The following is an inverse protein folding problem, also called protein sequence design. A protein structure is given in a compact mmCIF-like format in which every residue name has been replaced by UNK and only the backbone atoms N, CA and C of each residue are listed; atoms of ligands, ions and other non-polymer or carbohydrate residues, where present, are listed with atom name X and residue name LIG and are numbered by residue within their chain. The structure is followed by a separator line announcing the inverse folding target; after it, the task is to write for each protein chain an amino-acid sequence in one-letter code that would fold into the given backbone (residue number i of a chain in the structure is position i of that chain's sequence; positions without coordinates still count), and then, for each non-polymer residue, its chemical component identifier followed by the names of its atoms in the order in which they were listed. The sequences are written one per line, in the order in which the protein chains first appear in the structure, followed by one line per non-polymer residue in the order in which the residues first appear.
data_IF_051488935516
#
_entry.id   IF_051488935516
#
_cell.length_a   1.000
_cell.length_b   1.000
_cell.length_c   1.000
_cell.angle_alpha   90.00
_cell.angle_beta   90.00
_cell.angle_gamma   90.00
#
_symmetry.space_group_name_H-M   'P 1'
#
loop_
_entity.id
_entity.type
_entity.pdbx_description
1 polymer ?
#
# COMPACT_ATOMS: atom_id res chain seq x y z
N UNK A 1 14.34 11.26 -3.79
CA UNK A 1 13.50 9.54 -3.41
C UNK A 1 14.62 8.68 -3.21
N UNK A 2 14.34 8.37 -2.20
CA UNK A 2 14.67 7.05 -1.49
C UNK A 2 14.17 5.49 -2.06
N UNK A 3 14.80 4.16 -2.21
CA UNK A 3 14.41 3.84 -2.67
C UNK A 3 14.75 1.58 -1.62
N UNK A 4 13.44 1.26 -1.38
CA UNK A 4 13.49 -0.25 -0.58
C UNK A 4 12.99 -1.38 -0.95
N UNK A 5 13.60 -2.36 -0.44
CA UNK A 5 13.03 -3.79 -0.91
C UNK A 5 12.36 -4.12 -0.31
N UNK A 6 11.19 -4.10 -0.81
CA UNK A 6 9.81 -4.84 -0.38
C UNK A 6 9.82 -6.22 -0.62
N UNK A 7 10.40 -6.70 1.12
CA UNK A 7 10.41 -7.90 1.79
C UNK A 7 10.68 -9.05 0.29
N UNK A 8 10.82 -9.92 0.74
CA UNK A 8 11.05 -11.08 -0.26
C UNK A 8 10.39 -11.14 -1.77
N UNK A 9 9.31 -10.01 -2.02
CA UNK A 9 9.44 -9.95 -3.37
C UNK A 9 10.51 -9.37 -4.11
N UNK A 10 12.01 -8.85 -3.86
CA UNK A 10 12.47 -8.28 -4.39
C UNK A 10 12.34 -6.64 -5.35
N UNK A 11 10.98 -6.61 -5.05
CA UNK A 11 10.57 -5.12 -5.69
C UNK A 11 11.25 -4.23 -5.32
N UNK A 12 12.34 -3.17 -5.98
CA UNK A 12 12.73 -1.81 -5.37
C UNK A 12 11.56 -1.15 -5.59
N UNK A 13 10.35 -0.64 -4.70
CA UNK A 13 9.49 0.64 -4.27
C UNK A 13 10.35 1.70 -3.74
N UNK A 14 9.82 2.82 -4.49
CA UNK A 14 9.90 4.19 -3.60
C UNK A 14 9.47 3.71 -2.38
N UNK A 15 10.42 4.36 -1.07
CA UNK A 15 9.91 4.56 0.52
C UNK A 15 8.28 5.33 0.26
N UNK A 16 8.32 6.00 -0.49
CA UNK A 16 7.01 6.98 -0.56
C UNK A 16 6.23 7.03 -1.63
N UNK A 17 4.92 5.56 -1.14
CA UNK A 17 4.15 4.88 -2.57
C UNK A 17 2.97 6.28 -2.49
N UNK A 18 2.28 5.89 -3.94
CA UNK A 18 1.21 6.81 -3.67
C UNK A 18 -0.38 5.93 -3.91
N UNK A 19 -1.37 6.43 -2.89
CA UNK A 19 -2.25 5.81 -2.65
C UNK A 19 -3.52 6.22 -3.94
N UNK A 20 -4.28 5.66 -5.07
CA UNK A 20 -4.77 6.16 -5.33
C UNK A 20 -6.79 6.07 -5.31
N UNK A 21 -6.70 5.69 -4.00
CA UNK A 21 -7.79 5.83 -3.73
C UNK A 21 -8.83 7.01 -3.32
N UNK A 22 -8.20 7.34 -3.35
CA UNK A 22 -8.58 9.10 -3.05
C UNK A 22 -8.63 9.93 -4.39
N UNK A 23 -8.09 9.66 -5.34
CA UNK A 23 -8.25 10.20 -6.31
C UNK A 23 -9.93 10.36 -6.76
N UNK A 24 -10.88 9.81 -6.46
CA UNK A 24 -12.19 9.56 -6.43
C UNK A 24 -12.76 10.91 -5.95
N UNK A 25 -12.40 11.37 -5.05
CA UNK A 25 -12.37 13.07 -4.37
C UNK A 25 -11.86 14.40 -5.18
N UNK A 26 -11.11 13.99 -6.56
CA UNK A 26 -10.23 14.81 -7.45
C UNK A 26 -11.11 15.70 -7.99
N UNK A 27 -10.94 16.73 -8.34
CA UNK A 27 -12.03 17.92 -8.87
C UNK A 27 -12.37 17.41 -10.27
N UNK A 28 -10.99 16.84 -10.73
CA UNK A 28 -11.60 16.11 -12.60
C UNK A 28 -10.41 14.88 -12.68
N UNK A 29 -11.05 14.11 -13.58
CA UNK A 29 -9.60 13.03 -14.03
C UNK A 29 -8.58 13.38 -14.63
N UNK A 30 -8.81 14.59 -15.02
CA UNK A 30 -7.15 15.08 -15.83
C UNK A 30 -6.70 15.74 -14.43
N UNK A 31 -7.46 16.38 -13.61
CA UNK A 31 -6.86 16.57 -11.86
C UNK A 31 -5.87 15.30 -11.65
N UNK A 32 -6.48 14.28 -11.72
CA UNK A 32 -6.20 13.00 -10.77
C UNK A 32 -5.09 12.62 -11.35
N UNK A 33 -5.09 12.97 -12.98
CA UNK A 33 -3.79 12.30 -13.80
C UNK A 33 -2.79 13.38 -13.20
N UNK A 34 -2.67 14.36 -13.75
CA UNK A 34 -1.92 15.39 -12.86
C UNK A 34 -0.80 14.90 -12.26
N UNK A 35 -1.77 14.76 -11.18
CA UNK A 35 -1.39 13.76 -9.89
C UNK A 35 -0.64 12.93 -9.87
N UNK A 36 -0.87 12.13 -10.77
CA UNK A 36 -0.38 10.61 -10.73
C UNK A 36 1.13 11.01 -11.71
N UNK A 37 1.25 11.37 -12.47
CA UNK A 37 2.09 11.98 -13.33
C UNK A 37 3.12 12.79 -12.50
N UNK A 38 2.65 13.74 -11.70
CA UNK A 38 3.61 14.76 -10.72
C UNK A 38 4.31 13.64 -9.80
N UNK A 39 3.59 12.61 -9.48
CA UNK A 39 4.16 11.63 -8.15
C UNK A 39 5.18 11.10 -8.88
N UNK A 40 4.62 10.05 -10.12
CA UNK A 40 5.61 9.59 -11.15
C UNK A 40 7.12 10.48 -11.11
N UNK A 41 6.51 11.72 -11.82
CA UNK A 41 8.22 12.74 -12.01
C UNK A 41 9.16 13.16 -11.15
N UNK A 42 8.25 13.06 -10.01
CA UNK A 42 9.15 13.33 -8.31
C UNK A 42 9.81 11.74 -8.15
N UNK A 43 9.50 10.74 -8.38
CA UNK A 43 10.39 9.20 -8.28
C UNK A 43 9.51 8.25 -7.33
N UNK A 44 8.10 8.93 -7.45
CA UNK A 44 7.32 7.51 -6.48
C UNK A 44 7.25 6.34 -7.85
N UNK A 45 7.32 5.30 -8.06
CA UNK A 45 7.54 4.25 -9.07
C UNK A 45 6.35 3.11 -8.14
N UNK A 46 6.25 3.15 -7.04
CA UNK A 46 4.96 2.37 -6.55
C UNK A 46 3.60 2.74 -6.21
N UNK A 47 2.49 2.29 -6.77
CA UNK A 47 1.13 3.01 -6.85
C UNK A 47 0.25 1.67 -5.92
N UNK A 48 -0.29 2.57 -4.91
CA UNK A 48 -1.68 1.57 -4.73
C UNK A 48 -2.93 1.84 -5.14
N UNK A 49 -3.72 1.22 -5.52
CA UNK A 49 -5.02 0.66 -5.54
C UNK A 49 -6.09 -0.21 -5.14
N UNK A 50 -7.66 -0.44 -5.24
CA UNK A 50 -8.09 -1.97 -4.93
C UNK A 50 -9.17 -1.57 -6.07
N UNK A 51 -9.74 -3.12 -6.22
CA UNK A 51 -10.80 -3.20 -7.07
C UNK A 51 -12.17 -2.76 -7.00
N UNK A 52 -12.32 -2.94 -5.44
CA UNK A 52 -13.46 -1.65 -5.08
C UNK A 52 -13.69 -0.01 -4.94
N UNK A 53 -12.49 0.02 -5.49
CA UNK A 53 -12.49 2.01 -6.03
C UNK A 53 -12.31 1.40 -7.82
N UNK A 54 -12.63 1.14 -8.65
CA UNK A 54 -12.48 0.58 -10.07
C UNK A 54 -12.52 2.30 -10.68
N UNK A 55 -12.79 2.99 -10.55
CA UNK A 55 -12.70 4.54 -10.81
C UNK A 55 -10.98 4.84 -10.59
N UNK A 56 -10.40 4.45 -9.31
CA UNK A 56 -9.55 4.85 -9.11
C UNK A 56 -8.07 4.20 -10.09
N UNK A 57 -8.45 2.34 -10.10
CA UNK A 57 -7.71 1.59 -11.59
C UNK A 57 -7.51 2.54 -12.62
N UNK A 58 -8.93 3.03 -13.33
CA UNK A 58 -9.13 2.78 -14.52
C UNK A 58 -7.98 4.66 -14.68
N UNK A 59 -8.04 5.19 -13.54
CA UNK A 59 -7.54 6.87 -13.52
C UNK A 59 -5.59 5.86 -13.38
N UNK A 60 -5.19 5.55 -13.17
CA UNK A 60 -4.02 4.88 -12.81
C UNK A 60 -3.26 4.27 -14.25
N UNK A 61 -4.63 3.54 -14.88
CA UNK A 61 -4.37 2.87 -16.19
C UNK A 61 -3.70 4.34 -17.20
N UNK A 62 -5.19 4.91 -17.63
CA UNK A 62 -5.11 6.23 -18.27
C UNK A 62 -3.69 6.92 -18.16
N UNK A 63 -2.95 7.25 -16.69
CA UNK A 63 -2.25 7.83 -16.40
C UNK A 63 -0.78 7.52 -16.67
N UNK A 64 -0.65 5.91 -16.12
CA UNK A 64 0.61 4.74 -16.43
C UNK A 64 0.35 4.34 -17.31
N UNK A 65 -0.31 4.17 -18.37
CA UNK A 65 0.20 3.24 -19.66
C UNK A 65 1.11 3.52 -20.57
N UNK A 66 1.66 4.45 -20.81
CA UNK A 66 2.69 4.31 -22.04
C UNK A 66 4.07 4.17 -20.63
N UNK A 67 3.84 4.50 -19.52
CA UNK A 67 5.43 4.29 -18.70
C UNK A 67 4.95 2.87 -17.96
N UNK A 68 3.99 1.94 -17.86
CA UNK A 68 3.96 1.18 -17.11
C UNK A 68 4.83 0.17 -16.69
N UNK A 69 5.83 -0.79 -17.27
CA UNK A 69 7.05 -0.88 -16.97
C UNK A 69 8.14 -0.46 -16.52
N UNK A 70 8.21 0.96 -16.09
CA UNK A 70 8.43 1.52 -15.15
C UNK A 70 7.86 2.22 -13.91
N UNK A 71 6.97 1.56 -13.19
CA UNK A 71 6.46 1.31 -12.24
C UNK A 71 5.35 0.44 -11.88
N UNK A 72 5.74 0.11 -10.42
CA UNK A 72 5.29 -0.87 -9.90
C UNK A 72 3.50 -0.61 -9.44
N UNK A 73 2.51 -1.28 -9.60
CA UNK A 73 1.04 -1.47 -9.26
C UNK A 73 0.69 -2.14 -8.54
N UNK A 74 0.12 -1.85 -7.60
CA UNK A 74 -0.68 -2.62 -6.21
C UNK A 74 -1.94 -3.00 -6.09
N UNK A 75 -3.13 -3.84 -6.58
CA UNK A 75 -4.27 -3.60 -6.46
C UNK A 75 -4.41 -4.78 -5.65
N UNK A 76 -5.99 -4.59 -5.05
CA UNK A 76 -6.70 -5.91 -3.86
C UNK A 76 -7.79 -6.33 -4.41
N UNK A 77 -8.28 -7.81 -3.73
CA UNK A 77 -9.35 -7.92 -3.68
C UNK A 77 -9.94 -8.34 -2.69
N UNK A 78 -11.59 -8.58 -2.61
CA UNK A 78 -11.95 -8.86 -1.39
C UNK A 78 -13.07 -10.42 -1.60
N UNK A 79 -12.64 -10.72 -3.06
CA UNK A 79 -13.41 -11.71 -3.65
C UNK A 79 -13.38 -12.90 -2.68
N UNK A 80 -14.88 -13.77 -2.87
CA UNK A 80 -15.31 -14.71 -2.09
C UNK A 80 -15.11 -16.17 -2.31
N UNK A 81 -15.04 -16.39 -3.94
CA UNK A 81 -14.40 -17.76 -4.54
C UNK A 81 -13.34 -17.33 -5.37
N UNK A 82 -12.85 -18.64 -5.98
CA UNK A 82 -12.05 -18.42 -7.09
C UNK A 82 -12.29 -17.73 -8.30
N UNK A 83 -13.27 -18.32 -8.66
CA UNK A 83 -14.18 -17.22 -10.02
C UNK A 83 -14.29 -15.98 -9.81
N UNK A 84 -14.57 -15.08 -8.84
CA UNK A 84 -14.78 -13.69 -8.22
C UNK A 84 -13.37 -13.37 -8.06
N UNK A 85 -12.28 -14.15 -8.28
CA UNK A 85 -10.89 -13.63 -8.26
C UNK A 85 -9.97 -13.38 -9.60
N UNK A 86 -10.62 -13.97 -9.94
CA UNK A 86 -10.13 -14.31 -11.57
C UNK A 86 -10.93 -13.14 -12.34
N UNK A 87 -12.16 -12.89 -12.15
CA UNK A 87 -13.02 -11.94 -12.40
C UNK A 87 -12.10 -10.82 -12.53
N UNK A 88 -12.40 -10.49 -10.93
CA UNK A 88 -11.72 -9.10 -10.72
C UNK A 88 -10.19 -8.44 -11.32
N UNK A 89 -9.24 -9.83 -11.08
CA UNK A 89 -8.60 -9.17 -11.76
C UNK A 89 -8.36 -9.10 -13.38
N UNK A 90 -8.85 -9.90 -13.99
CA UNK A 90 -9.48 -9.57 -15.32
C UNK A 90 -10.16 -8.15 -15.62
N UNK A 91 -10.68 -8.19 -14.86
CA UNK A 91 -11.51 -6.09 -14.86
C UNK A 91 -10.36 -5.49 -14.23
N UNK A 92 -9.56 -5.81 -13.30
CA UNK A 92 -8.65 -5.06 -12.76
C UNK A 92 -7.45 -4.61 -13.90
N UNK A 93 -7.06 -5.38 -14.86
CA UNK A 93 -6.24 -5.67 -16.01
C UNK A 93 -6.37 -5.05 -16.89
N UNK A 94 -7.67 -5.19 -17.57
CA UNK A 94 -8.60 -4.16 -18.45
C UNK A 94 -8.46 -2.55 -17.96
N UNK A 95 -8.72 -2.54 -17.06
CA UNK A 95 -9.00 -0.98 -16.43
C UNK A 95 -8.00 -0.21 -16.45
N UNK A 96 -6.58 -0.85 -16.01
CA UNK A 96 -5.18 -0.43 -16.05
C UNK A 96 -4.78 -0.55 -17.01
N UNK A 97 -4.93 -0.85 -18.26
CA UNK A 97 -4.47 -1.47 -19.46
C UNK A 97 -3.41 -1.94 -19.60
N UNK A 98 -3.25 -3.21 -18.47
CA UNK A 98 -1.85 -3.82 -18.55
C UNK A 98 -1.90 -5.11 -18.49
N UNK A 99 -0.88 -5.87 -18.93
CA UNK A 99 -0.97 -7.51 -19.03
C UNK A 99 -0.83 -8.11 -17.54
N UNK A 100 -0.01 -7.44 -16.38
CA UNK A 100 -0.26 -8.14 -15.22
C UNK A 100 0.12 -6.57 -14.04
N UNK A 101 0.14 -7.35 -12.68
CA UNK A 101 -0.15 -6.63 -11.77
C UNK A 101 0.90 -6.84 -10.95
N UNK A 102 1.79 -6.14 -10.54
CA UNK A 102 3.18 -6.44 -10.05
C UNK A 102 2.65 -6.77 -8.38
N UNK A 103 2.17 -6.77 -7.12
CA UNK A 103 1.57 -6.99 -6.09
C UNK A 103 0.23 -7.25 -6.09
N UNK A 104 -0.53 -8.24 -6.32
CA UNK A 104 -1.96 -8.56 -5.93
C UNK A 104 -2.47 -9.26 -4.72
N UNK A 105 -2.91 -8.23 -4.25
CA UNK A 105 -3.64 -8.48 -2.59
C UNK A 105 -4.61 -9.01 -2.38
N UNK A 106 -4.66 -10.06 -1.11
CA UNK A 106 -6.32 -10.43 -1.26
C UNK A 106 -6.25 -9.58 0.45
N UNK A 107 -7.78 -8.81 0.34
CA UNK A 107 -8.20 -8.23 1.38
C UNK A 107 -8.82 -9.12 2.81
N UNK A 108 -8.57 -9.27 3.82
CA UNK A 108 -9.21 -9.94 4.39
C UNK A 108 -10.33 -9.31 5.53
N UNK A 109 -11.40 -10.09 4.95
CA UNK A 109 -12.71 -9.89 5.37
C UNK A 109 -13.47 -11.06 6.61
N UNK A 110 -12.58 -11.87 6.68
CA UNK A 110 -13.14 -12.91 7.74
C UNK A 110 -12.59 -14.13 7.80
N UNK A 111 -11.86 -14.54 7.31
CA UNK A 111 -10.82 -15.83 6.91
C UNK A 111 -9.47 -15.54 6.44
N UNK A 112 -8.19 -16.22 6.34
CA UNK A 112 -6.65 -16.20 6.13
C UNK A 112 -7.31 -17.30 4.98
N UNK A 113 -6.88 -17.31 3.77
CA UNK A 113 -7.22 -18.13 2.33
C UNK A 113 -5.55 -18.82 2.84
N UNK A 114 -5.62 -20.16 2.63
CA UNK A 114 -4.76 -20.90 3.01
C UNK A 114 -4.22 -22.16 1.79
N UNK A 115 -3.08 -22.30 1.69
CA UNK A 115 -2.39 -23.31 0.68
C UNK A 115 -3.30 -24.24 0.08
N UNK A 116 -4.16 -25.52 1.03
CA UNK A 116 -5.05 -25.94 1.27
C UNK A 116 -6.15 -26.08 1.46
N UNK A 117 -6.51 -24.83 1.50
CA UNK A 117 -8.28 -24.12 1.73
C UNK A 117 -8.89 -24.74 1.01
N UNK A 118 -10.18 -25.26 1.84
CA UNK A 118 -11.44 -25.56 1.00
C UNK A 118 -11.98 -24.98 -0.05
N UNK A 119 -11.81 -23.18 0.49
CA UNK A 119 -12.37 -22.39 -0.34
C UNK A 119 -11.20 -21.74 -2.05
N UNK A 120 -10.45 -22.66 -2.42
CA UNK A 120 -9.48 -22.67 -3.19
C UNK A 120 -8.82 -21.16 -3.74
N UNK A 121 -9.53 -20.27 -2.30
CA UNK A 121 -9.10 -18.32 -3.01
C UNK A 121 -6.99 -18.51 -3.17
N UNK A 122 -6.24 -19.12 -2.53
CA UNK A 122 -5.07 -19.18 -2.07
C UNK A 122 -4.36 -19.80 -3.88
N UNK A 123 -4.98 -20.91 -3.38
CA UNK A 123 -4.50 -21.99 -5.22
C UNK A 123 -5.24 -21.06 -6.65
N UNK A 124 -5.76 -20.07 -6.64
CA UNK A 124 -6.71 -18.96 -7.57
C UNK A 124 -5.42 -18.29 -7.68
N UNK A 125 -4.84 -17.98 -6.54
CA UNK A 125 -3.91 -16.38 -7.00
C UNK A 125 -2.34 -17.17 -7.08
N UNK A 126 -2.06 -18.35 -6.76
CA UNK A 126 -0.76 -19.06 -7.12
C UNK A 126 -1.27 -19.42 -8.42
N UNK A 127 -2.13 -19.82 -9.08
CA UNK A 127 -2.33 -19.97 -10.45
C UNK A 127 -2.13 -18.88 -11.30
N UNK A 128 -2.98 -18.08 -11.14
CA UNK A 128 -2.76 -16.52 -11.31
C UNK A 128 -1.21 -15.85 -11.47
N UNK A 129 -0.28 -15.78 -10.30
CA UNK A 129 1.00 -15.65 -10.18
C UNK A 129 1.74 -17.09 -11.32
N UNK A 130 1.30 -18.21 -11.77
CA UNK A 130 2.07 -18.87 -12.25
C UNK A 130 1.94 -18.37 -14.21
N UNK A 131 0.75 -18.07 -14.09
CA UNK A 131 0.23 -17.66 -15.39
C UNK A 131 1.02 -16.28 -15.60
N UNK A 132 1.55 -15.43 -14.88
CA UNK A 132 2.51 -14.33 -15.13
C UNK A 132 1.17 -13.24 -15.17
N UNK A 133 0.06 -13.53 -14.65
CA UNK A 133 -0.83 -12.30 -14.30
C UNK A 133 -0.80 -11.50 -13.35
N UNK A 134 -0.13 -12.09 -12.34
CA UNK A 134 0.35 -11.34 -11.33
C UNK A 134 1.45 -11.84 -10.85
N UNK A 135 2.70 -10.83 -10.50
CA UNK A 135 4.09 -11.18 -10.12
C UNK A 135 4.28 -11.52 -8.54
N UNK A 136 3.37 -11.05 -7.49
CA UNK A 136 3.47 -11.39 -5.89
C UNK A 136 2.10 -11.22 -5.57
N UNK A 137 2.02 -12.36 -4.75
CA UNK A 137 1.12 -12.21 -3.68
C UNK A 137 1.08 -11.59 -2.49
N UNK A 138 0.34 -10.23 -1.85
CA UNK A 138 0.15 -9.76 -1.18
C UNK A 138 -0.93 -10.17 0.04
N UNK A 139 -1.59 -9.39 0.90
CA UNK A 139 -2.68 -9.33 1.73
C UNK A 139 -2.97 -7.71 2.87
N UNK A 140 -3.85 -7.58 2.82
CA UNK A 140 -4.37 -6.06 3.64
C UNK A 140 -5.19 -6.77 4.56
N UNK A 141 -4.85 -6.45 5.71
CA UNK A 141 -5.46 -6.76 7.02
C UNK A 141 -5.66 -5.50 7.88
N UNK A 142 -6.49 -5.92 8.85
CA UNK A 142 -6.47 -4.35 9.98
C UNK A 142 -6.84 -5.01 11.21
N UNK A 143 -7.02 -6.27 11.25
CA UNK A 143 -6.90 -7.11 12.99
C UNK A 143 -6.03 -7.63 12.97
N UNK A 144 -5.06 -7.22 14.19
CA UNK A 144 -4.03 -7.28 14.73
C UNK A 144 -3.77 -8.86 14.75
N UNK A 145 -4.13 -9.11 15.33
CA UNK A 145 -3.89 -11.27 15.40
C UNK A 145 -3.77 -11.76 14.01
N UNK A 146 -5.01 -11.36 13.29
CA UNK A 146 -5.19 -11.66 11.97
C UNK A 146 -3.80 -11.42 10.69
N UNK A 147 -2.94 -10.55 11.17
CA UNK A 147 -2.22 -10.13 10.34
C UNK A 147 -0.72 -10.73 10.80
N UNK A 148 -0.35 -10.83 12.29
CA UNK A 148 0.33 -12.13 13.20
C UNK A 148 0.58 -13.31 12.71
N UNK A 149 -0.92 -13.76 12.35
CA UNK A 149 -1.24 -15.02 11.69
C UNK A 149 -0.68 -15.38 10.31
N UNK A 150 -1.34 -14.30 9.70
CA UNK A 150 -0.58 -14.32 8.13
C UNK A 150 0.93 -14.19 8.10
N UNK A 151 1.60 -13.13 8.60
CA UNK A 151 3.06 -13.07 8.82
C UNK A 151 3.43 -14.13 8.98
N UNK A 152 3.23 -15.06 10.02
CA UNK A 152 3.68 -16.62 10.51
C UNK A 152 3.68 -17.29 9.65
N UNK A 153 2.87 -17.88 8.67
CA UNK A 153 2.53 -18.19 7.96
C UNK A 153 3.10 -18.98 6.83
N UNK A 154 4.01 -17.50 6.41
CA UNK A 154 4.96 -17.37 5.55
C UNK A 154 4.53 -17.40 4.44
N UNK A 155 2.97 -17.72 3.82
CA UNK A 155 2.30 -17.77 2.75
C UNK A 155 2.27 -16.42 1.65
N UNK A 156 2.71 -15.15 2.37
CA UNK A 156 2.49 -13.80 1.37
C UNK A 156 3.63 -13.16 1.57
N UNK A 157 3.81 -12.86 0.71
CA UNK A 157 5.19 -11.90 0.19
C UNK A 157 5.06 -10.39 0.60
N UNK A 158 3.92 -9.82 0.78
CA UNK A 158 3.66 -8.17 1.72
C UNK A 158 2.13 -8.77 2.78
N UNK A 159 2.27 -7.54 3.40
CA UNK A 159 1.59 -7.57 4.10
C UNK A 159 0.90 -6.01 4.02
N UNK A 160 -0.52 -5.38 3.85
CA UNK A 160 -0.85 -4.29 3.95
C UNK A 160 -1.43 -4.22 5.81
N UNK A 161 -0.98 -3.22 5.92
CA UNK A 161 -1.84 -2.76 7.57
C UNK A 161 -1.79 -1.83 7.81
N UNK A 162 -3.09 -0.84 8.62
CA UNK A 162 -3.38 0.31 8.94
C UNK A 162 -2.03 0.82 9.89
N UNK A 163 -0.98 1.90 9.63
CA UNK A 163 0.07 2.23 10.45
C UNK A 163 0.05 3.52 10.09
N UNK A 164 0.29 4.04 11.66
CA UNK A 164 0.70 6.02 11.51
C UNK A 164 1.07 6.14 13.37
N UNK A 165 1.37 7.41 13.60
CA UNK A 165 1.90 7.77 14.26
C UNK A 165 0.58 7.31 16.03
N UNK A 166 -0.33 7.45 15.54
CA UNK A 166 -1.44 6.85 16.45
C UNK A 166 -1.58 5.91 16.69
N UNK A 167 -1.61 4.67 16.13
CA UNK A 167 -1.43 3.34 15.93
C UNK A 167 -1.03 2.94 17.49
N UNK A 168 -2.23 1.90 17.64
CA UNK A 168 -1.84 0.94 18.99
C UNK A 168 -0.08 0.54 19.46
N UNK A 169 0.76 0.85 20.37
CA UNK A 169 2.15 0.55 20.23
C UNK A 169 2.45 -0.96 19.71
N UNK A 170 1.68 -1.79 20.49
CA UNK A 170 1.97 -2.96 19.91
C UNK A 170 1.81 -3.19 18.46
N UNK A 171 1.07 -2.28 17.48
CA UNK A 171 1.26 -2.27 16.49
C UNK A 171 2.62 -2.36 15.35
N UNK A 172 3.72 -1.72 16.18
CA UNK A 172 5.18 -1.79 16.18
C UNK A 172 5.98 -2.96 15.48
N UNK A 173 5.37 -3.96 16.36
CA UNK A 173 5.92 -5.63 16.63
C UNK A 173 4.82 -6.71 15.75
N UNK A 174 4.40 -6.05 14.53
CA UNK A 174 4.32 -6.42 13.16
C UNK A 174 5.25 -6.01 12.45
N UNK A 175 5.63 -4.74 12.59
CA UNK A 175 6.62 -4.89 11.66
C UNK A 175 8.03 -4.85 11.49
N UNK A 176 8.11 -5.53 13.40
CA UNK A 176 9.63 -6.22 13.25
C UNK A 176 9.47 -7.70 13.49
N UNK A 177 8.21 -7.87 13.18
CA UNK A 177 7.89 -9.61 12.45
C UNK A 177 7.51 -9.66 11.35
N UNK A 178 7.34 -8.48 10.58
CA UNK A 178 7.29 -8.64 8.40
C UNK A 178 8.99 -8.80 8.28
N UNK A 179 10.11 -8.02 9.38
CA UNK A 179 11.16 -8.06 8.85
C UNK A 179 11.76 -9.26 9.24
N UNK A 180 11.79 -10.18 10.28
CA UNK A 180 12.23 -11.19 10.75
C UNK A 180 11.78 -12.26 9.43
N UNK A 181 10.21 -12.13 8.86
CA UNK A 181 9.79 -13.04 7.71
C UNK A 181 10.15 -12.76 6.40
N UNK A 182 10.80 -11.98 6.52
CA UNK A 182 11.45 -11.03 5.24
C UNK A 182 10.29 -10.90 4.18
N UNK A 183 9.40 -10.37 4.94
CA UNK A 183 7.53 -9.91 4.34
C UNK A 183 8.18 -8.31 4.09
N UNK A 184 7.55 -8.16 3.06
CA UNK A 184 7.47 -6.46 2.96
C UNK A 184 6.28 -5.66 3.59
N UNK A 185 6.20 -4.94 4.44
CA UNK A 185 5.29 -4.14 5.36
C UNK A 185 5.04 -2.84 4.60
N UNK A 186 3.43 -2.61 3.87
CA UNK A 186 2.73 -1.27 3.40
C UNK A 186 2.01 -0.89 4.54
N UNK A 187 2.41 0.20 4.77
CA UNK A 187 1.76 1.14 6.00
C UNK A 187 0.13 1.92 5.04
N UNK A 188 -0.91 1.05 5.35
CA UNK A 188 -2.25 2.58 5.24
C UNK A 188 -2.39 3.13 5.96
N UNK A 189 -3.05 4.60 5.71
CA UNK A 189 -3.64 5.06 6.31
C UNK A 189 -2.85 5.78 7.18
N UNK A 190 -1.73 6.03 6.33
CA UNK A 190 -0.87 6.93 7.60
C UNK A 190 -1.09 8.32 7.86
N UNK A 191 -2.71 8.94 7.77
CA UNK A 191 -2.66 10.36 8.11
C UNK A 191 -4.35 9.75 8.49
N UNK A 192 -4.55 8.71 8.86
CA UNK A 192 -5.68 8.05 9.65
C UNK A 192 -6.74 8.39 8.75
N UNK A 193 -7.36 8.64 6.92
CA UNK A 193 -8.21 9.37 6.61
C UNK A 193 -8.26 10.53 6.84
N UNK A 194 -7.41 11.58 6.87
CA UNK A 194 -7.26 12.88 7.53
C UNK A 194 -7.21 13.32 8.35
N UNK A 195 -7.93 12.43 9.72
CA UNK A 195 -7.88 12.75 10.92
C UNK A 195 -6.53 13.28 11.18
N UNK A 196 -5.39 13.11 10.87
CA UNK A 196 -4.26 13.63 10.88
C UNK A 196 -4.10 14.46 9.98
N UNK A 197 -3.48 15.91 10.52
CA UNK A 197 -3.24 16.96 9.89
C UNK A 197 -1.68 17.62 10.20
N UNK A 198 -1.27 16.61 10.79
CA UNK A 198 0.70 17.01 10.93
C UNK A 198 1.41 16.10 10.12
N UNK A 199 1.48 16.52 8.88
CA UNK A 199 1.77 15.53 7.93
C UNK A 199 3.55 15.19 8.40
N UNK A 200 4.22 16.73 8.67
CA UNK A 200 5.96 16.10 9.36
C UNK A 200 5.93 15.51 10.54
N UNK A 201 5.08 15.76 11.38
CA UNK A 201 5.16 14.17 12.54
C UNK A 201 4.95 12.90 11.70
N UNK A 202 3.84 12.74 11.16
CA UNK A 202 3.20 12.06 10.96
C UNK A 202 4.57 11.12 10.00
N UNK A 203 4.92 11.72 8.78
CA UNK A 203 6.00 11.37 7.83
C UNK A 203 7.25 11.36 8.78
N UNK A 204 7.98 11.76 9.70
CA UNK A 204 8.88 11.54 10.89
C UNK A 204 8.54 10.13 11.57
N UNK A 205 7.48 10.07 11.66
CA UNK A 205 7.24 8.77 12.97
C UNK A 205 7.50 7.42 11.47
N UNK A 206 6.56 7.39 10.64
CA UNK A 206 6.58 6.03 9.58
C UNK A 206 8.22 6.36 9.02
N UNK A 207 8.83 7.65 8.77
CA UNK A 207 10.41 6.95 8.85
C UNK A 207 11.15 6.91 9.19
N UNK A 208 11.02 6.62 10.71
CA UNK A 208 12.12 5.76 11.66
C UNK A 208 12.13 4.32 11.35
N UNK A 209 11.01 3.65 10.01
CA UNK A 209 10.90 2.31 10.16
C UNK A 209 11.54 2.14 8.59
N UNK A 210 12.39 1.43 8.64
CA UNK A 210 13.79 1.73 7.30
C UNK A 210 12.87 0.25 6.41
N UNK A 211 11.68 -0.45 6.73
CA UNK A 211 11.04 -1.59 6.30
C UNK A 211 9.68 -1.39 6.04
N UNK A 212 9.60 0.25 6.34
CA UNK A 212 7.97 0.75 6.15
C UNK A 212 7.82 1.26 4.96
N UNK A 213 6.86 1.08 3.67
CA UNK A 213 6.22 1.62 2.67
C UNK A 213 4.84 2.03 3.10
N UNK A 214 5.34 3.37 3.19
CA UNK A 214 3.58 4.19 3.78
C UNK A 214 2.94 4.58 2.14
N UNK A 215 1.35 3.94 1.88
CA UNK A 215 0.90 4.56 0.90
C UNK A 215 -0.15 6.20 0.86
N UNK A 216 0.78 7.20 0.56
CA UNK A 216 -0.22 8.53 1.17
C UNK A 216 -0.99 8.73 -0.32
N UNK A 217 -2.02 8.73 0.45
CA UNK A 217 -3.12 9.54 -0.60
C UNK A 217 -2.78 11.26 -0.49
N UNK A 218 -2.97 11.78 -1.91
CA UNK A 218 -2.82 13.17 -1.81
C UNK A 218 -4.30 13.49 -3.38
N UNK A 219 -5.15 14.56 -3.00
CA UNK A 219 -6.28 15.15 -3.70
C UNK A 219 -5.51 16.11 -4.46
N UNK A 220 -5.02 16.92 -3.86
CA UNK A 220 -4.26 18.32 -4.58
C UNK A 220 -2.72 18.03 -4.53
N UNK A 221 -2.01 19.28 -5.57
CA UNK A 221 -0.76 18.99 -6.01
C UNK A 221 -0.18 20.06 -4.57
N UNK A 222 -0.84 20.28 -3.54
CA UNK A 222 -0.50 21.05 -2.20
C UNK A 222 -0.10 20.10 -1.50
N UNK A 223 -1.23 19.22 -1.38
CA UNK A 223 -1.04 17.90 -0.63
C UNK A 223 -0.20 16.86 -0.99
N UNK A 224 0.35 16.91 -2.40
CA UNK A 224 1.09 16.07 -2.62
C UNK A 224 2.60 16.54 -2.46
N UNK A 225 2.64 17.75 -2.76
CA UNK A 225 4.01 18.58 -2.64
C UNK A 225 4.63 18.71 -1.39
N UNK A 226 3.30 18.76 -0.16
CA UNK A 226 3.57 18.37 1.04
C UNK A 226 4.23 17.22 1.35
N UNK A 227 4.30 16.19 0.90
CA UNK A 227 4.47 14.57 1.28
C UNK A 227 5.98 14.77 0.62
N UNK A 228 6.20 15.04 -0.63
CA UNK A 228 7.11 14.92 -1.85
C UNK A 228 8.75 16.01 -1.02
N UNK A 229 8.30 17.06 -0.32
CA UNK A 229 9.19 17.99 0.28
C UNK A 229 9.99 17.14 1.89
N UNK A 230 9.10 16.08 2.16
CA UNK A 230 9.90 15.56 3.29
C UNK A 230 10.38 14.15 3.01
N UNK A 231 10.70 13.83 2.09
CA UNK A 231 11.47 13.15 1.19
C UNK A 231 12.78 13.16 1.00
N UNK A 232 13.31 15.12 0.46
CA UNK A 232 14.23 15.77 0.35
C UNK A 232 14.30 16.08 2.07
N UNK A 233 13.16 16.50 2.55
CA UNK A 233 13.83 17.06 3.74
C UNK A 233 13.08 16.60 5.18
N UNK A 234 13.86 15.25 5.60
CA UNK A 234 12.97 14.40 6.47
C UNK A 234 13.21 15.42 7.71
N UNK A 235 12.05 14.99 8.55
CA UNK A 235 12.08 15.85 10.12
C UNK A 235 13.27 15.11 10.27
N UNK A 236 14.18 15.78 11.88
CA UNK A 236 14.49 15.63 12.54
C UNK A 236 13.92 14.51 13.55
N UNK A 237 14.42 13.55 14.10
CA UNK A 237 13.85 12.45 15.08
C UNK A 237 14.44 12.51 16.18
N UNK A 238 14.37 13.76 17.01
CA UNK A 238 15.00 14.33 18.64
C UNK A 238 13.87 13.88 19.53
N UNK A 239 14.21 14.12 20.56
CA UNK A 239 13.38 14.12 22.19
C UNK A 239 12.32 14.94 21.89
N UNK A 240 11.93 15.74 21.40
CA UNK A 240 11.21 16.95 21.62
C UNK A 240 10.18 16.48 20.15
N UNK A 241 10.26 15.59 18.70
CA UNK A 241 9.98 15.00 17.91
C UNK A 241 8.88 13.72 18.79
N UNK A 242 9.28 13.56 19.29
CA UNK A 242 9.43 12.17 20.36
C UNK A 242 8.33 12.45 21.06
N UNK A 243 8.49 13.36 22.06
CA UNK A 243 7.21 13.93 23.00
C UNK A 243 6.32 14.49 22.11
N UNK A 244 6.14 15.22 21.07
CA UNK A 244 4.90 14.97 20.17
C UNK A 244 4.31 14.35 19.48
N UNK A 245 4.93 13.46 18.97
CA UNK A 245 4.03 12.08 18.90
C UNK A 245 3.31 11.12 20.22
N UNK A 246 4.11 10.81 21.23
CA UNK A 246 3.20 10.94 22.47
C UNK A 246 2.30 11.46 23.08
N UNK A 247 2.27 13.20 22.96
CA UNK A 247 1.46 13.71 22.85
C UNK A 247 0.12 13.40 21.68
N UNK A 248 0.20 13.38 20.56
CA UNK A 248 -0.71 13.09 19.71
C UNK A 248 -1.20 12.08 19.79
N UNK A 249 -0.79 10.89 20.68
CA UNK A 249 -1.36 9.58 21.09
C UNK A 249 -1.86 9.79 22.16
N UNK A 250 -1.94 10.85 23.22
CA UNK A 250 -2.10 10.82 24.41
C UNK A 250 -3.54 11.14 23.84
N UNK A 251 -3.70 12.47 22.74
CA UNK A 251 -4.74 12.83 22.37
C UNK A 251 -5.94 11.90 21.78
N UNK A 252 -5.38 11.04 20.56
CA UNK A 252 -6.62 10.32 19.84
C UNK A 252 -6.87 8.63 20.88
N UNK A 253 -5.94 8.82 21.94
CA UNK A 253 -6.02 7.53 22.24
C UNK A 253 -6.95 7.34 23.83
#
# INVERSE_FOLDING_TARGET
MEYVRLGKTDLLVSRTAFGAMCLKDAESAESAGSLIRKAYDAGINFFDTARNEPDSETLLGDSLHDIRQNVLVATKTSASSPQEIRRDLDESLNAMHCDYIDLYQYEITGFIPEKNGRDGIYAALQDLKTAGKIKHIGVAAEDYETAGKVIRSGMYEALQFPFSMISPTATSSLVDLCAKFDMGFIAMQPLCGGVLSNIPLAFGFLYQYENVVPVWGARTIEELNQILYFNDHPPVIDDAFKQDVEKARAFFN
#
